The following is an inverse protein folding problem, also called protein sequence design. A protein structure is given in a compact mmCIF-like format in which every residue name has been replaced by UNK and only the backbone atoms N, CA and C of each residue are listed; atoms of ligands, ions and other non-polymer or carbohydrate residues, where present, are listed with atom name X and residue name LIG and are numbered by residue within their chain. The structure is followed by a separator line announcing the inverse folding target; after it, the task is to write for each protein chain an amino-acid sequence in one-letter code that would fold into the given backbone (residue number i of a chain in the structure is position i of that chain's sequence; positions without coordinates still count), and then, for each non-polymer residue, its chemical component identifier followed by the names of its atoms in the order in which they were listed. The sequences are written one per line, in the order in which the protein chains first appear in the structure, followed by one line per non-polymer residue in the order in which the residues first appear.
data_IF_509078766171
#
_entry.id   IF_509078766171
#
_cell.length_a   1.000
_cell.length_b   1.000
_cell.length_c   1.000
_cell.angle_alpha   90.00
_cell.angle_beta   90.00
_cell.angle_gamma   90.00
#
_symmetry.space_group_name_H-M   'P 1'
#
loop_
_entity.id
_entity.type
_entity.pdbx_description
1 polymer ?
#
# COMPACT_ATOMS: atom_id res chain seq x y z
N UNK A 1 36.27 -28.64 0.25
CA UNK A 1 36.42 -27.90 -0.31
C UNK A 1 35.65 -26.19 -0.24
N UNK A 2 36.10 -25.22 -0.28
CA UNK A 2 35.37 -24.18 0.68
C UNK A 2 34.49 -23.16 -0.23
N UNK A 3 33.22 -23.34 0.48
CA UNK A 3 32.10 -22.33 0.25
C UNK A 3 32.96 -20.68 0.97
N UNK A 4 33.48 -19.82 -0.19
CA UNK A 4 33.84 -18.32 0.30
C UNK A 4 32.61 -17.56 0.79
N UNK A 5 32.50 -17.06 1.48
CA UNK A 5 31.41 -15.57 2.26
C UNK A 5 31.74 -14.46 1.16
N UNK A 6 30.57 -13.95 0.77
CA UNK A 6 31.04 -12.76 0.13
C UNK A 6 30.14 -11.89 1.23
N UNK A 7 31.01 -11.31 2.63
CA UNK A 7 30.66 -9.72 2.94
C UNK A 7 31.06 -8.25 1.73
N UNK A 8 29.82 -8.08 1.73
CA UNK A 8 29.86 -6.86 0.90
C UNK A 8 29.72 -5.40 2.52
N UNK A 9 30.68 -4.88 2.70
CA UNK A 9 30.43 -3.79 3.44
C UNK A 9 31.08 -2.33 3.21
N UNK A 10 30.59 -1.17 3.44
CA UNK A 10 30.59 -0.26 3.00
C UNK A 10 30.19 0.48 1.66
N UNK A 11 29.31 1.64 2.38
CA UNK A 11 30.11 2.82 3.46
C UNK A 11 28.32 4.28 3.23
N UNK A 12 29.01 4.66 4.73
CA UNK A 12 28.03 5.50 5.13
C UNK A 12 28.05 6.74 4.05
N UNK A 13 27.18 7.25 3.41
CA UNK A 13 26.53 8.58 3.14
C UNK A 13 25.82 9.40 3.87
N UNK A 14 26.48 10.35 4.68
CA UNK A 14 25.82 11.00 5.46
C UNK A 14 25.27 12.51 4.12
N UNK A 15 23.69 12.42 4.04
CA UNK A 15 23.62 13.74 3.71
C UNK A 15 21.55 14.39 4.07
N UNK A 16 21.99 15.37 4.88
CA UNK A 16 21.48 16.58 5.01
C UNK A 16 19.99 15.76 5.04
N UNK A 17 19.44 16.81 6.39
CA UNK A 17 17.80 16.81 6.60
C UNK A 17 18.49 18.28 6.11
N UNK A 18 17.04 18.73 4.69
CA UNK A 18 16.66 20.01 4.87
C UNK A 18 15.88 20.13 5.59
N UNK A 19 16.70 21.30 6.28
CA UNK A 19 15.52 22.06 7.77
C UNK A 19 14.42 23.48 6.63
N UNK A 20 13.46 22.40 6.88
CA UNK A 20 12.25 24.03 6.66
C UNK A 20 12.19 25.33 6.88
N UNK A 21 13.21 25.75 6.50
CA UNK A 21 13.03 27.59 7.33
C UNK A 21 11.59 27.77 7.11
N UNK A 22 11.23 27.71 8.39
CA UNK A 22 9.99 28.28 8.78
C UNK A 22 9.63 30.17 8.79
N UNK A 23 9.66 30.92 8.00
CA UNK A 23 10.05 32.41 8.44
C UNK A 23 8.21 32.62 9.50
N UNK A 24 9.16 32.84 10.45
CA UNK A 24 8.60 33.61 11.58
C UNK A 24 8.43 34.94 11.19
N UNK A 25 7.42 35.59 11.02
CA UNK A 25 7.08 36.73 10.78
C UNK A 25 7.19 37.63 12.17
N UNK A 26 7.98 38.23 12.56
CA UNK A 26 8.36 38.57 13.94
C UNK A 26 7.35 39.82 13.73
N UNK A 27 6.32 40.06 14.23
CA UNK A 27 5.05 41.17 15.37
C UNK A 27 5.28 41.71 16.09
N UNK A 28 6.05 42.84 16.51
CA UNK A 28 6.47 42.98 17.49
C UNK A 28 5.44 43.89 18.58
N UNK A 29 4.41 42.58 18.76
CA UNK A 29 3.06 42.91 19.12
C UNK A 29 3.89 43.14 21.23
N UNK A 30 3.58 44.34 21.72
CA UNK A 30 3.72 44.78 23.53
C UNK A 30 3.93 43.56 24.45
N UNK A 31 4.77 43.28 24.56
CA UNK A 31 5.13 41.97 25.95
C UNK A 31 3.85 42.68 26.94
N UNK A 32 2.64 41.95 27.20
CA UNK A 32 1.82 41.85 28.42
C UNK A 32 2.41 40.53 29.15
N UNK A 33 3.41 40.82 30.05
CA UNK A 33 4.05 39.17 30.58
C UNK A 33 2.87 38.50 31.31
N UNK A 34 2.10 37.85 30.89
CA UNK A 34 1.49 36.79 31.27
C UNK A 34 2.58 35.43 31.89
N UNK A 35 2.79 35.17 33.09
CA UNK A 35 3.27 34.24 34.17
C UNK A 35 2.60 33.18 33.13
N UNK A 36 3.20 31.67 32.58
CA UNK A 36 2.71 30.94 32.14
C UNK A 36 3.22 30.10 33.12
N UNK A 37 2.43 29.86 34.17
CA UNK A 37 2.10 28.90 35.25
C UNK A 37 1.77 27.64 35.26
N UNK A 38 2.83 27.15 35.27
CA UNK A 38 2.42 25.33 35.68
C UNK A 38 2.53 24.16 34.77
N UNK A 39 3.14 24.61 33.57
CA UNK A 39 2.59 22.92 33.04
C UNK A 39 3.91 21.78 33.21
N UNK A 40 3.53 20.99 33.77
CA UNK A 40 4.52 19.94 33.98
C UNK A 40 4.87 19.22 32.58
N UNK A 41 5.99 18.57 32.73
CA UNK A 41 6.65 17.72 31.93
C UNK A 41 5.52 16.65 31.43
N UNK A 42 4.81 16.34 32.07
CA UNK A 42 3.96 14.99 32.17
C UNK A 42 2.70 16.04 31.36
N UNK A 43 2.48 16.80 31.40
CA UNK A 43 1.37 17.38 30.49
C UNK A 43 1.55 18.04 29.36
N UNK A 44 2.73 18.20 28.79
CA UNK A 44 3.30 18.72 27.81
C UNK A 44 2.90 17.24 26.96
N UNK A 45 3.85 16.18 27.37
CA UNK A 45 3.49 14.45 26.89
C UNK A 45 2.06 14.29 26.86
N UNK A 46 1.29 14.38 27.72
CA UNK A 46 -0.34 14.30 27.15
C UNK A 46 -0.72 14.91 26.63
N UNK A 47 -0.26 16.29 26.09
CA UNK A 47 -1.00 16.66 25.45
C UNK A 47 -0.54 16.95 23.79
N UNK A 48 0.99 16.25 23.86
CA UNK A 48 1.42 15.73 22.74
C UNK A 48 0.84 14.66 22.07
N UNK A 49 0.47 13.50 22.75
CA UNK A 49 -0.01 12.19 22.63
C UNK A 49 -1.64 12.36 22.56
N UNK A 50 -2.62 13.56 22.96
CA UNK A 50 -3.99 13.95 22.86
C UNK A 50 -4.12 14.69 20.83
N UNK A 51 -2.76 15.33 20.81
CA UNK A 51 -2.74 15.74 19.43
C UNK A 51 -2.22 14.62 18.34
N UNK A 52 -1.64 13.56 18.45
CA UNK A 52 -1.45 12.76 17.56
C UNK A 52 -2.65 11.54 17.60
N UNK A 53 -3.51 11.66 18.59
CA UNK A 53 -4.93 11.04 18.04
C UNK A 53 -5.61 12.09 17.80
N UNK A 54 -5.89 13.37 18.23
CA UNK A 54 -6.92 13.69 17.10
C UNK A 54 -6.15 13.99 15.80
N UNK A 55 -4.96 13.54 15.33
CA UNK A 55 -4.24 13.81 13.92
C UNK A 55 -5.22 12.52 13.16
N UNK A 56 -4.74 11.47 13.89
CA UNK A 56 -4.91 9.90 13.57
C UNK A 56 -7.13 9.91 12.91
N UNK A 57 -7.73 10.97 14.23
CA UNK A 57 -9.15 10.70 13.99
C UNK A 57 -9.54 11.59 13.00
N UNK A 58 -8.73 12.52 12.58
CA UNK A 58 -8.72 13.93 11.44
C UNK A 58 -8.28 12.35 10.31
N UNK A 59 -7.37 11.85 10.23
CA UNK A 59 -6.74 11.49 8.61
C UNK A 59 -8.18 10.19 8.39
N UNK A 60 -8.52 9.83 9.48
CA UNK A 60 -9.45 8.30 9.46
C UNK A 60 -11.20 8.95 8.83
N UNK A 61 -11.18 10.53 9.20
CA UNK A 61 -12.88 10.88 8.68
C UNK A 61 -13.30 10.84 7.74
N UNK A 62 -14.36 10.10 7.22
CA UNK A 62 -15.26 9.42 5.90
C UNK A 62 -14.38 8.23 5.69
N UNK A 63 -13.53 7.55 6.00
CA UNK A 63 -12.64 6.91 5.58
C UNK A 63 -13.45 5.60 5.19
N UNK A 64 -14.28 5.04 6.51
CA UNK A 64 -14.70 3.62 6.24
C UNK A 64 -16.10 3.64 5.63
N UNK A 65 -17.08 4.77 5.13
CA UNK A 65 -18.22 5.38 4.09
C UNK A 65 -17.63 5.05 2.73
N UNK A 66 -16.25 5.65 2.08
CA UNK A 66 -15.75 6.10 1.04
C UNK A 66 -15.18 4.40 0.67
N UNK A 67 -14.89 3.95 1.83
CA UNK A 67 -13.90 2.13 1.23
C UNK A 67 -15.47 0.91 1.06
N UNK A 68 -16.52 1.61 2.47
CA UNK A 68 -17.70 0.46 1.99
C UNK A 68 -18.45 0.73 0.29
N UNK A 69 -18.12 1.83 -0.32
CA UNK A 69 -18.71 2.62 -1.40
C UNK A 69 -17.76 1.93 -2.84
N UNK A 70 -16.71 1.99 -2.09
CA UNK A 70 -15.53 1.31 -3.04
C UNK A 70 -15.30 -0.26 -2.89
N UNK A 71 -16.08 -0.87 -2.18
CA UNK A 71 -15.87 -2.27 -2.17
C UNK A 71 -16.31 -2.96 -2.93
N UNK A 72 -17.62 -3.30 -3.85
CA UNK A 72 -18.04 -3.88 -4.76
C UNK A 72 -17.10 -3.66 -6.09
N UNK A 73 -16.35 -2.56 -5.92
CA UNK A 73 -15.70 -2.19 -7.34
C UNK A 73 -14.57 -3.01 -7.14
N UNK A 74 -13.84 -2.86 -6.08
CA UNK A 74 -12.78 -3.67 -5.66
C UNK A 74 -12.58 -4.87 -5.31
N UNK A 75 -13.70 -5.63 -5.27
CA UNK A 75 -14.02 -6.76 -5.60
C UNK A 75 -14.36 -7.61 -6.82
N UNK A 76 -14.46 -6.48 -7.80
CA UNK A 76 -14.99 -6.85 -8.99
C UNK A 76 -13.18 -6.64 -9.85
N UNK A 77 -12.54 -5.96 -9.79
CA UNK A 77 -12.03 -5.62 -10.03
C UNK A 77 -10.55 -6.70 -9.40
N UNK A 78 -10.59 -7.42 -8.23
CA UNK A 78 -9.65 -8.20 -8.01
C UNK A 78 -10.10 -9.85 -8.55
N UNK A 79 -11.23 -9.81 -8.21
CA UNK A 79 -12.11 -11.37 -9.51
C UNK A 79 -10.92 -11.13 -10.82
N UNK A 80 -11.39 -9.89 -11.41
CA UNK A 80 -10.93 -9.93 -12.98
C UNK A 80 -9.72 -9.91 -12.76
N UNK A 81 -8.89 -9.37 -12.26
CA UNK A 81 -7.26 -9.96 -12.08
C UNK A 81 -6.65 -11.25 -12.23
N UNK A 82 -7.54 -11.98 -11.45
CA UNK A 82 -7.30 -13.71 -11.64
C UNK A 82 -7.47 -13.68 -12.96
N UNK A 83 -8.85 -13.32 -13.32
CA UNK A 83 -9.12 -14.21 -15.30
C UNK A 83 -7.73 -13.61 -16.13
N UNK A 84 -7.59 -12.18 -15.88
CA UNK A 84 -6.57 -11.93 -16.55
C UNK A 84 -4.92 -12.36 -16.49
N UNK A 85 -4.91 -12.94 -15.31
CA UNK A 85 -3.40 -13.52 -15.19
C UNK A 85 -3.54 -15.32 -16.12
N UNK A 86 -4.70 -15.73 -15.71
CA UNK A 86 -5.05 -17.03 -16.76
C UNK A 86 -4.90 -16.91 -17.96
N UNK A 87 -5.60 -15.83 -18.45
CA UNK A 87 -5.44 -15.90 -19.86
C UNK A 87 -4.09 -15.15 -20.50
N UNK A 88 -3.65 -14.50 -19.57
CA UNK A 88 -2.21 -14.06 -20.18
C UNK A 88 -1.11 -15.43 -20.09
N UNK A 89 -1.45 -16.37 -19.61
CA UNK A 89 -0.55 -17.59 -19.47
C UNK A 89 -0.80 -18.23 -20.47
N UNK A 90 -2.28 -18.71 -20.57
CA UNK A 90 -2.88 -19.51 -21.74
C UNK A 90 -1.58 -18.67 -23.02
N UNK A 91 -1.65 -17.02 -23.24
CA UNK A 91 -1.44 -16.44 -24.59
C UNK A 91 0.51 -16.52 -24.64
N UNK A 92 1.07 -16.98 -23.46
CA UNK A 92 2.10 -17.33 -23.44
C UNK A 92 2.33 -18.23 -23.87
N UNK A 93 1.95 -19.56 -23.27
CA UNK A 93 1.98 -20.95 -23.79
C UNK A 93 1.57 -21.32 -25.00
N UNK A 94 0.55 -20.54 -25.99
CA UNK A 94 0.21 -20.43 -27.35
C UNK A 94 1.22 -20.00 -27.85
N UNK A 95 1.71 -19.04 -27.89
CA UNK A 95 3.06 -18.16 -28.04
C UNK A 95 4.32 -18.91 -28.55
N UNK A 96 4.64 -19.90 -26.92
CA UNK A 96 5.53 -20.43 -27.06
C UNK A 96 5.66 -21.60 -27.94
N UNK A 97 4.07 -22.32 -27.86
CA UNK A 97 4.11 -23.26 -29.12
C UNK A 97 4.21 -22.86 -30.57
N UNK A 98 3.72 -21.77 -31.06
CA UNK A 98 3.30 -21.62 -32.21
C UNK A 98 5.15 -20.73 -32.71
N UNK A 99 6.09 -19.85 -31.77
CA UNK A 99 7.32 -19.64 -32.01
C UNK A 99 8.27 -21.04 -31.93
N UNK A 100 8.00 -22.40 -31.37
CA UNK A 100 8.55 -23.22 -31.65
C UNK A 100 8.19 -24.03 -33.23
N UNK A 101 7.30 -24.15 -33.51
CA UNK A 101 7.03 -24.65 -34.70
C UNK A 101 7.28 -23.54 -36.18
N UNK A 102 7.51 -22.76 -35.79
CA UNK A 102 7.83 -21.51 -36.99
C UNK A 102 9.17 -22.07 -37.26
N UNK A 103 9.65 -22.06 -39.05
CA UNK A 103 10.62 -21.86 -39.59
C UNK A 103 11.75 -21.31 -39.27
N UNK A 104 12.56 -20.83 -39.28
CA UNK A 104 14.02 -19.94 -39.51
C UNK A 104 13.52 -18.95 -40.14
N UNK A 105 12.84 -18.76 -41.82
CA UNK A 105 12.47 -17.37 -42.34
C UNK A 105 11.32 -16.65 -41.11
N UNK A 106 10.01 -17.84 -41.18
CA UNK A 106 8.93 -17.04 -40.48
C UNK A 106 9.14 -16.82 -38.60
N UNK A 107 10.21 -17.17 -38.18
CA UNK A 107 10.98 -17.31 -36.57
C UNK A 107 10.73 -15.26 -36.13
N UNK A 108 11.06 -14.75 -36.77
CA UNK A 108 11.07 -13.43 -36.64
C UNK A 108 9.58 -12.74 -36.73
N UNK A 109 9.05 -12.98 -37.55
CA UNK A 109 7.93 -12.62 -37.88
C UNK A 109 6.72 -13.12 -36.97
N UNK A 110 6.66 -14.65 -35.93
CA UNK A 110 5.46 -14.93 -35.55
C UNK A 110 6.27 -14.44 -34.12
N UNK A 111 7.84 -14.08 -33.72
CA UNK A 111 7.94 -13.15 -32.92
C UNK A 111 7.45 -12.29 -32.39
N UNK A 112 7.31 -11.00 -33.47
CA UNK A 112 6.74 -10.27 -33.36
C UNK A 112 5.36 -9.88 -33.15
N UNK A 113 4.74 -11.09 -33.85
CA UNK A 113 3.37 -11.35 -33.59
C UNK A 113 2.83 -11.32 -32.07
N UNK A 114 3.35 -12.58 -31.48
CA UNK A 114 3.43 -12.84 -30.59
C UNK A 114 3.65 -11.72 -29.34
N UNK A 115 5.00 -11.11 -29.32
CA UNK A 115 5.14 -9.82 -28.50
C UNK A 115 3.98 -8.72 -29.05
N UNK A 116 3.46 -8.52 -30.32
CA UNK A 116 2.51 -7.32 -29.97
C UNK A 116 1.01 -7.92 -28.96
N UNK A 117 0.67 -8.92 -29.45
CA UNK A 117 -0.55 -9.78 -28.75
C UNK A 117 -0.17 -9.77 -27.12
N UNK A 118 0.78 -9.70 -26.53
CA UNK A 118 0.73 -9.87 -25.20
C UNK A 118 1.19 -8.21 -25.17
N UNK A 119 1.28 -7.28 -25.06
CA UNK A 119 1.47 -5.89 -25.04
C UNK A 119 0.33 -5.36 -25.13
N UNK A 120 -0.91 -5.77 -26.04
CA UNK A 120 -2.12 -5.36 -26.46
C UNK A 120 -2.67 -5.81 -25.30
N UNK A 121 -2.72 -6.74 -24.55
CA UNK A 121 -3.06 -7.49 -23.38
C UNK A 121 -2.53 -7.09 -21.78
N UNK A 122 -1.36 -6.50 -21.93
CA UNK A 122 -0.35 -5.38 -21.11
C UNK A 122 -1.74 -3.72 -21.22
N UNK A 123 -1.35 -3.70 -21.78
CA UNK A 123 -1.92 -1.93 -22.53
C UNK A 123 -3.52 -2.09 -21.95
N UNK A 124 -4.37 -3.45 -21.60
CA UNK A 124 -5.96 -3.36 -21.40
C UNK A 124 -5.51 -3.76 -20.04
N UNK A 125 -4.59 -4.48 -18.72
CA UNK A 125 -4.89 -4.52 -17.97
C UNK A 125 -4.19 -3.13 -17.28
N UNK A 126 -3.43 -2.40 -17.98
CA UNK A 126 -2.60 -0.74 -17.67
C UNK A 126 -3.91 0.14 -17.12
N UNK A 127 -4.63 -0.19 -18.37
CA UNK A 127 -6.13 0.75 -18.66
C UNK A 127 -6.97 0.33 -17.63
N UNK A 128 -7.33 -1.01 -17.01
CA UNK A 128 -8.21 -1.07 -16.02
C UNK A 128 -7.73 -0.85 -14.67
N UNK A 129 -6.38 -1.27 -14.41
CA UNK A 129 -5.63 -0.60 -13.36
C UNK A 129 -5.60 0.45 -13.09
N UNK A 130 -5.49 1.43 -14.02
CA UNK A 130 -5.81 3.06 -13.57
C UNK A 130 -7.40 3.10 -13.34
N UNK A 131 -8.15 2.72 -13.85
CA UNK A 131 -9.74 2.89 -13.70
C UNK A 131 -9.30 2.26 -12.07
N UNK A 132 -8.96 1.12 -11.58
CA UNK A 132 -8.96 0.69 -10.14
C UNK A 132 -8.29 2.16 -9.23
N UNK A 133 -7.43 2.36 -9.44
CA UNK A 133 -6.72 3.49 -8.81
C UNK A 133 -8.00 4.62 -8.22
N UNK A 134 -8.75 4.92 -9.67
CA UNK A 134 -9.36 5.99 -9.31
C UNK A 134 -10.40 5.63 -7.87
N UNK A 135 -11.32 4.62 -7.58
CA UNK A 135 -11.97 3.80 -7.05
C UNK A 135 -11.29 3.30 -5.60
N UNK A 136 -9.87 3.53 -5.50
CA UNK A 136 -9.40 3.02 -4.70
C UNK A 136 -9.63 3.82 -3.30
N UNK A 137 -9.88 3.48 -2.50
CA UNK A 137 -10.28 4.15 -0.88
C UNK A 137 -9.25 4.04 -0.08
N UNK A 138 -9.16 5.28 0.33
CA UNK A 138 -7.74 5.31 1.52
C UNK A 138 -6.33 5.00 1.18
N UNK A 139 -5.92 5.12 0.04
CA UNK A 139 -4.69 5.49 -0.51
C UNK A 139 -5.09 7.07 -0.63
N UNK A 140 -3.71 7.63 -0.47
CA UNK A 140 -3.60 8.94 -0.36
C UNK A 140 -3.62 9.75 -1.77
N UNK A 141 -3.75 11.03 -1.80
CA UNK A 141 -3.84 11.44 -3.04
C UNK A 141 -2.50 11.79 -3.68
N UNK A 142 -1.27 11.97 -2.98
CA UNK A 142 0.16 11.90 -3.74
C UNK A 142 0.24 10.48 -4.21
N UNK A 143 -0.01 9.28 -3.64
CA UNK A 143 0.27 7.72 -4.05
C UNK A 143 -0.66 7.43 -5.05
N UNK A 144 -1.91 8.03 -5.28
CA UNK A 144 -2.54 8.12 -6.41
C UNK A 144 -2.17 8.72 -7.24
N UNK A 145 -2.11 9.91 -7.17
CA UNK A 145 -1.25 10.79 -8.47
C UNK A 145 -0.30 9.92 -9.09
N UNK A 146 0.69 9.16 -8.55
CA UNK A 146 2.08 8.95 -8.82
C UNK A 146 1.96 7.64 -9.57
N UNK A 147 0.69 7.38 -8.93
CA UNK A 147 0.02 5.86 -9.66
C UNK A 147 -0.38 5.41 -11.06
N UNK A 148 -1.31 7.19 -11.23
CA UNK A 148 -2.23 7.21 -12.49
C UNK A 148 -0.52 7.90 -13.10
N UNK A 149 0.10 8.33 -13.01
CA UNK A 149 1.12 8.96 -13.97
C UNK A 149 1.90 7.87 -14.30
N UNK A 150 1.88 6.77 -13.35
CA UNK A 150 2.94 5.67 -13.96
C UNK A 150 2.88 5.03 -14.90
N UNK A 151 1.24 4.60 -14.56
CA UNK A 151 0.47 3.37 -15.40
C UNK A 151 0.25 4.35 -16.53
N UNK A 152 0.10 6.31 -17.11
CA UNK A 152 -0.59 6.39 -18.25
C UNK A 152 1.18 6.74 -19.04
N UNK A 153 2.46 6.89 -18.47
CA UNK A 153 3.63 6.81 -19.06
C UNK A 153 3.80 5.24 -19.75
N UNK A 154 3.40 4.25 -18.75
CA UNK A 154 3.49 2.92 -19.54
C UNK A 154 2.09 2.27 -20.75
N UNK A 155 1.18 3.13 -20.44
CA UNK A 155 0.31 2.83 -21.34
C UNK A 155 0.37 3.63 -22.93
N UNK A 156 1.23 4.66 -22.69
CA UNK A 156 1.74 6.10 -24.17
C UNK A 156 3.33 4.63 -24.53
N UNK A 157 3.85 4.34 -23.89
CA UNK A 157 5.18 3.29 -24.40
C UNK A 157 4.77 2.04 -24.63
N UNK A 158 3.18 1.46 -24.08
CA UNK A 158 2.84 0.62 -24.69
C UNK A 158 2.29 0.24 -26.03
N UNK A 159 1.60 1.96 -26.52
CA UNK A 159 0.58 1.81 -27.28
C UNK A 159 1.56 2.55 -28.32
N UNK A 160 2.45 3.19 -28.05
CA UNK A 160 4.18 3.30 -29.15
C UNK A 160 4.49 2.25 -29.96
N UNK A 161 4.76 0.98 -28.84
CA UNK A 161 5.40 -0.23 -29.11
C UNK A 161 4.72 -0.73 -30.45
N UNK A 162 2.84 -1.00 -29.96
CA UNK A 162 2.68 -1.89 -30.42
C UNK A 162 2.22 -1.18 -32.38
N UNK A 163 2.39 0.55 -31.96
CA UNK A 163 2.48 1.10 -33.73
C UNK A 163 3.77 0.77 -34.17
N UNK A 164 4.94 0.88 -33.35
CA UNK A 164 5.87 0.22 -33.66
C UNK A 164 6.44 -1.20 -34.47
N UNK A 165 5.48 -2.00 -33.86
CA UNK A 165 5.26 -3.63 -34.55
C UNK A 165 4.72 -3.43 -35.46
N UNK A 166 3.70 -2.73 -35.96
CA UNK A 166 2.53 -2.56 -36.71
C UNK A 166 3.57 -1.59 -37.91
N UNK A 167 3.53 -0.69 -37.98
CA UNK A 167 4.53 -0.06 -38.46
C UNK A 167 6.01 -0.46 -39.43
N UNK A 168 6.23 -1.87 -38.77
CA UNK A 168 7.31 -3.16 -39.33
C UNK A 168 8.74 -2.35 -38.98
N UNK A 169 8.67 -1.26 -38.10
CA UNK A 169 10.02 -0.40 -37.47
C UNK A 169 11.16 -1.21 -36.87
N UNK A 170 10.90 -2.34 -36.22
CA UNK A 170 11.41 -3.55 -36.33
C UNK A 170 12.45 -4.76 -37.22
N UNK A 171 13.44 -4.40 -37.51
CA UNK A 171 14.10 -5.13 -38.93
C UNK A 171 14.93 -6.28 -37.69
N UNK A 172 15.69 -6.13 -36.50
CA UNK A 172 16.07 -7.48 -35.92
C UNK A 172 15.76 -7.76 -34.72
N UNK A 173 15.77 -8.98 -34.20
CA UNK A 173 15.56 -9.47 -32.89
C UNK A 173 16.49 -8.48 -31.73
N UNK A 174 17.65 -7.95 -31.73
CA UNK A 174 18.20 -7.06 -31.15
C UNK A 174 17.56 -5.99 -30.61
N UNK A 175 16.68 -5.12 -31.58
CA UNK A 175 16.26 -4.09 -31.47
C UNK A 175 14.87 -4.35 -30.56
N UNK A 176 14.37 -5.62 -30.91
CA UNK A 176 13.33 -5.91 -30.18
C UNK A 176 13.79 -6.34 -28.46
N UNK A 177 14.83 -6.86 -28.47
CA UNK A 177 15.49 -7.20 -27.18
C UNK A 177 15.42 -6.02 -26.44
N UNK A 178 16.44 -4.81 -27.27
CA UNK A 178 16.13 -3.66 -26.43
C UNK A 178 15.00 -3.29 -25.95
N UNK A 179 14.20 -2.81 -26.79
CA UNK A 179 12.85 -2.42 -26.27
C UNK A 179 11.95 -3.04 -25.34
N UNK A 180 12.32 -4.54 -24.99
CA UNK A 180 11.84 -5.17 -23.85
C UNK A 180 12.30 -4.69 -22.73
N UNK A 181 13.92 -4.80 -22.58
CA UNK A 181 14.75 -4.24 -21.53
C UNK A 181 14.54 -2.63 -21.13
N UNK A 182 13.81 -1.87 -22.28
CA UNK A 182 13.66 -0.50 -22.07
C UNK A 182 12.40 -0.26 -21.41
N UNK A 183 10.72 -0.75 -22.31
CA UNK A 183 10.23 -1.41 -21.19
C UNK A 183 9.86 -1.88 -19.92
N UNK A 184 10.69 -2.61 -19.44
CA UNK A 184 10.91 -3.16 -18.38
C UNK A 184 11.35 -1.96 -17.45
N UNK A 185 12.42 -1.44 -17.61
CA UNK A 185 13.01 -1.11 -16.85
C UNK A 185 12.75 0.55 -16.41
N UNK A 186 12.38 1.02 -17.61
CA UNK A 186 11.36 2.58 -17.95
C UNK A 186 9.96 2.71 -17.39
N UNK A 187 9.41 1.92 -17.65
CA UNK A 187 7.85 1.66 -17.62
C UNK A 187 7.21 0.25 -16.34
N UNK A 188 7.35 -0.57 -16.72
CA UNK A 188 7.14 -1.58 -15.92
C UNK A 188 7.64 -1.45 -14.50
N UNK A 189 8.36 -1.26 -14.20
CA UNK A 189 9.39 -1.13 -12.82
C UNK A 189 8.83 0.16 -12.40
N UNK A 190 8.57 1.12 -12.53
CA UNK A 190 7.92 2.36 -12.32
C UNK A 190 6.26 2.26 -11.51
N UNK A 191 5.95 1.73 -12.51
CA UNK A 191 4.29 0.94 -12.62
C UNK A 191 4.19 0.52 -11.15
N UNK A 192 5.20 -0.88 -11.23
CA UNK A 192 4.93 -1.96 -9.81
C UNK A 192 5.29 -1.08 -8.58
N UNK A 193 7.07 -0.19 -8.76
CA UNK A 193 6.71 0.36 -7.26
C UNK A 193 5.48 1.48 -6.91
N UNK A 194 4.70 2.51 -7.95
CA UNK A 194 3.95 3.35 -7.63
C UNK A 194 2.78 2.08 -6.77
N UNK A 195 2.55 1.29 -7.70
CA UNK A 195 1.13 0.46 -7.13
C UNK A 195 1.40 -0.12 -5.84
N UNK A 196 2.85 -0.96 -5.77
CA UNK A 196 3.28 -0.80 -3.98
C UNK A 196 2.66 0.25 -3.55
N UNK A 197 3.60 0.99 -3.34
CA UNK A 197 3.35 2.58 -2.66
C UNK A 197 1.85 3.03 -2.33
N UNK A 198 0.97 2.80 -3.23
CA UNK A 198 -0.43 2.94 -3.48
C UNK A 198 -1.23 1.78 -2.34
N UNK A 199 -0.88 0.26 -2.32
CA UNK A 199 -1.32 -0.39 -1.70
C UNK A 199 -0.82 -0.20 0.05
N UNK A 200 0.45 0.20 0.20
CA UNK A 200 0.99 0.68 1.30
C UNK A 200 0.33 1.42 2.22
N UNK A 201 0.16 2.78 1.05
CA UNK A 201 -0.65 3.92 1.61
C UNK A 201 -2.03 3.67 2.24
N UNK A 202 -2.90 2.48 1.64
CA UNK A 202 -3.98 2.28 1.50
C UNK A 202 -3.68 1.47 3.17
N UNK A 203 -2.86 0.89 3.01
CA UNK A 203 -2.57 0.20 4.55
C UNK A 203 -1.99 0.48 5.56
N UNK A 204 -2.09 2.05 5.65
CA UNK A 204 -1.52 2.60 7.03
C UNK A 204 -2.63 3.52 6.88
N UNK A 205 -3.61 3.99 5.85
CA UNK A 205 -5.05 4.25 6.61
C UNK A 205 -6.18 3.25 7.50
N UNK A 206 -5.87 2.24 6.65
CA UNK A 206 -6.87 0.90 7.63
C UNK A 206 -6.57 0.97 9.27
N UNK A 207 -4.62 0.55 9.16
CA UNK A 207 -3.96 0.84 10.56
C UNK A 207 -4.43 1.76 11.57
N UNK A 208 -4.72 3.26 10.79
CA UNK A 208 -4.57 4.32 12.05
C UNK A 208 -6.60 3.80 12.14
N UNK A 209 -7.10 3.69 11.14
CA UNK A 209 -8.53 3.17 11.23
C UNK A 209 -8.68 2.63 12.47
N UNK A 210 -8.07 1.48 13.01
CA UNK A 210 -8.39 -0.04 13.51
C UNK A 210 -7.65 0.65 14.70
N UNK A 211 -6.74 1.67 15.03
CA UNK A 211 -6.09 1.98 16.16
C UNK A 211 -7.13 2.83 16.42
N UNK A 212 -7.41 3.81 15.76
CA UNK A 212 -8.83 4.50 16.25
C UNK A 212 -9.97 4.32 16.97
N UNK A 213 -10.37 3.13 16.05
CA UNK A 213 -11.18 2.31 16.65
C UNK A 213 -11.00 1.34 17.91
N UNK A 214 -9.78 0.81 18.24
CA UNK A 214 -9.49 0.40 19.41
C UNK A 214 -9.58 1.13 20.83
N UNK A 215 -8.77 2.16 20.37
CA UNK A 215 -8.67 3.57 21.34
C UNK A 215 -9.63 3.98 21.93
N UNK A 216 -11.35 4.29 21.10
CA UNK A 216 -12.66 4.32 21.57
C UNK A 216 -13.11 3.45 22.05
N UNK A 217 -12.75 1.97 21.98
CA UNK A 217 -13.23 1.25 23.04
C UNK A 217 -12.52 1.42 24.25
N UNK A 218 -11.31 1.69 24.14
CA UNK A 218 -10.33 1.62 25.57
C UNK A 218 -10.90 1.99 25.87
N UNK A 219 -11.40 3.76 25.78
CA UNK A 219 -11.56 4.84 26.75
C UNK A 219 -13.31 4.39 27.60
N UNK A 220 -13.66 3.28 27.26
CA UNK A 220 -14.82 2.94 27.98
C UNK A 220 -14.71 2.13 28.83
N UNK A 221 -14.96 2.65 30.22
CA UNK A 221 -14.81 2.71 31.43
C UNK A 221 -15.56 0.96 31.84
N UNK A 222 -16.00 0.12 31.42
CA UNK A 222 -16.70 -0.48 31.37
C UNK A 222 -16.08 -2.26 31.02
N UNK A 223 -14.80 -1.61 30.77
CA UNK A 223 -14.27 -3.00 30.54
C UNK A 223 -13.68 -3.90 31.53
N UNK A 224 -13.70 -5.38 31.51
CA UNK A 224 -12.54 -6.20 32.39
C UNK A 224 -11.49 -5.80 31.87
N UNK A 225 -10.27 -6.27 33.08
CA UNK A 225 -9.03 -5.76 33.11
C UNK A 225 -8.38 -6.55 32.15
N UNK A 226 -8.93 -8.19 31.45
CA UNK A 226 -8.62 -8.83 30.93
C UNK A 226 -9.09 -8.19 29.50
N UNK A 227 -9.53 -7.72 29.27
CA UNK A 227 -10.18 -7.06 27.83
C UNK A 227 -9.36 -5.89 28.01
N UNK A 228 -9.18 -5.00 28.46
CA UNK A 228 -8.41 -4.02 28.86
C UNK A 228 -6.94 -4.54 28.24
N UNK A 229 -6.78 -5.10 28.86
CA UNK A 229 -4.84 -5.96 28.39
C UNK A 229 -5.12 -6.39 27.22
N UNK A 230 -5.96 -6.91 26.74
CA UNK A 230 -5.66 -8.01 25.18
C UNK A 230 -6.13 -6.51 24.27
N UNK A 231 -6.90 -5.36 24.90
CA UNK A 231 -6.61 -4.00 23.86
C UNK A 231 -5.45 -3.41 23.39
N UNK A 232 -4.99 -2.94 24.82
CA UNK A 232 -4.09 -2.79 24.60
C UNK A 232 -2.75 -3.19 23.99
N UNK A 233 -2.66 -4.60 24.46
CA UNK A 233 -1.35 -5.63 23.41
C UNK A 233 -1.96 -5.63 21.52
N UNK A 234 -3.57 -5.47 21.37
CA UNK A 234 -3.78 -5.11 20.31
C UNK A 234 -3.46 -3.78 19.71
N UNK A 235 -3.33 -2.80 19.89
CA UNK A 235 -3.17 -1.81 19.95
C UNK A 235 -1.66 -1.13 19.95
N UNK A 236 -0.58 -1.85 20.86
CA UNK A 236 1.08 -2.03 20.57
C UNK A 236 0.84 -2.76 19.44
N UNK A 237 0.49 -4.23 18.72
CA UNK A 237 0.80 -4.41 17.63
C UNK A 237 0.43 -3.73 16.02
N UNK A 238 -0.94 -3.39 16.04
CA UNK A 238 -0.79 -2.08 15.31
C UNK A 238 -0.09 -0.80 15.08
N UNK A 239 0.27 -0.37 16.18
CA UNK A 239 1.15 0.83 16.23
C UNK A 239 2.31 0.28 15.70
N UNK A 240 3.10 -0.60 16.03
CA UNK A 240 4.46 -1.58 15.25
C UNK A 240 4.68 -1.77 13.67
N UNK A 241 2.53 -2.37 13.68
CA UNK A 241 2.58 -2.60 12.22
C UNK A 241 2.41 -1.36 11.35
N UNK A 242 2.17 -0.34 11.90
CA UNK A 242 2.42 1.55 11.29
C UNK A 242 3.51 1.75 10.97
N UNK A 243 4.30 1.78 12.05
CA UNK A 243 5.81 2.42 11.75
C UNK A 243 6.46 1.06 10.49
N UNK A 244 6.07 -0.20 10.55
CA UNK A 244 6.54 -1.21 9.38
C UNK A 244 5.94 -0.66 8.14
N UNK A 245 4.52 -0.48 8.11
CA UNK A 245 3.72 -0.14 6.78
C UNK A 245 4.93 1.84 6.36
N UNK A 246 4.96 2.46 6.94
CA UNK A 246 5.52 3.70 6.88
C UNK A 246 7.33 3.15 6.41
N UNK A 247 7.51 2.37 6.16
CA UNK A 247 8.98 2.06 5.45
C UNK A 247 9.54 2.07 4.12
N UNK A 248 10.42 2.12 3.42
CA UNK A 248 10.47 2.53 1.95
C UNK A 248 9.66 1.69 1.06
N UNK A 249 8.57 1.80 0.17
CA UNK A 249 7.75 1.09 -0.65
C UNK A 249 8.70 0.03 -1.65
N UNK A 250 8.64 -1.01 -1.09
CA UNK A 250 9.29 -2.50 -1.86
C UNK A 250 7.97 -3.32 -1.72
N UNK A 251 8.20 -4.45 -2.45
CA UNK A 251 7.42 -5.43 -2.58
C UNK A 251 7.88 -6.73 -1.22
N UNK A 252 9.31 -6.43 -0.84
CA UNK A 252 9.66 -7.13 0.60
C UNK A 252 8.27 -6.71 1.65
N UNK A 253 8.46 -5.52 1.56
CA UNK A 253 7.85 -4.55 2.83
C UNK A 253 6.34 -4.90 2.58
N UNK A 254 5.87 -4.87 1.29
CA UNK A 254 4.47 -5.48 1.33
C UNK A 254 4.17 -7.02 1.68
N UNK A 255 5.11 -7.59 1.56
CA UNK A 255 4.84 -9.40 2.33
C UNK A 255 4.67 -9.27 3.17
N UNK A 256 5.66 -8.19 4.09
CA UNK A 256 6.20 -8.60 5.77
C UNK A 256 5.01 -7.73 6.42
N UNK A 257 4.34 -6.57 5.92
CA UNK A 257 3.28 -5.94 6.51
C UNK A 257 2.10 -6.77 6.58
N UNK A 258 2.01 -7.29 5.22
CA UNK A 258 0.82 -8.39 5.94
C UNK A 258 0.88 -9.50 6.32
N UNK A 259 2.20 -10.01 6.39
CA UNK A 259 2.20 -10.76 7.71
C UNK A 259 2.06 -10.40 9.15
N UNK A 260 2.45 -9.05 9.47
CA UNK A 260 2.90 -8.24 10.89
C UNK A 260 0.65 -7.89 10.58
N UNK A 261 0.15 -7.52 10.20
CA UNK A 261 -1.19 -6.63 10.36
C UNK A 261 -2.06 -8.41 10.41
N UNK A 262 -1.72 -9.86 9.71
CA UNK A 262 -2.54 -11.07 10.11
C UNK A 262 -2.57 -11.20 11.43
N UNK A 263 -1.05 -10.98 12.37
CA UNK A 263 -0.90 -11.41 13.46
C UNK A 263 -1.32 -10.17 14.40
N UNK A 264 -1.43 -8.88 14.46
CA UNK A 264 -2.34 -8.04 14.95
C UNK A 264 -4.20 -8.51 14.79
N UNK A 265 -4.25 -9.10 13.64
CA UNK A 265 -5.73 -9.56 13.24
C UNK A 265 -5.88 -10.54 13.93
N UNK A 266 -5.24 -11.39 14.59
CA UNK A 266 -5.47 -12.34 15.42
C UNK A 266 -5.62 -12.04 16.80
N UNK A 267 -4.46 -10.94 17.22
CA UNK A 267 -5.04 -10.46 18.79
C UNK A 267 -6.28 -9.74 18.85
N UNK A 268 -6.63 -9.07 17.64
CA UNK A 268 -8.44 -8.43 17.49
C UNK A 268 -9.21 -9.18 18.01
N UNK A 269 -9.09 -10.65 17.11
CA UNK A 269 -10.30 -11.66 17.48
C UNK A 269 -10.01 -12.34 18.69
N UNK A 270 -8.82 -12.16 19.20
CA UNK A 270 -9.07 -12.67 20.95
C UNK A 270 -9.70 -11.93 21.65
N UNK A 271 -9.02 -10.60 21.85
CA UNK A 271 -9.98 -9.42 22.21
C UNK A 271 -11.33 -9.37 21.93
N UNK A 272 -12.18 -9.64 21.24
CA UNK A 272 -13.19 -9.49 20.68
C UNK A 272 -14.08 -10.80 21.25
N UNK A 273 -13.33 -11.99 21.04
CA UNK A 273 -13.68 -13.13 22.12
C UNK A 273 -13.89 -12.81 23.41
N UNK A 274 -12.83 -12.41 24.28
CA UNK A 274 -12.97 -11.99 25.82
C UNK A 274 -13.99 -11.42 25.79
N UNK A 275 -14.34 -10.03 25.37
CA UNK A 275 -15.23 -9.25 25.44
C UNK A 275 -16.83 -9.61 25.08
N UNK A 276 -17.09 -10.42 24.68
CA UNK A 276 -18.18 -11.60 24.53
C UNK A 276 -18.39 -12.54 25.41
N UNK A 277 -17.40 -12.79 26.02
CA UNK A 277 -17.48 -13.54 27.15
C UNK A 277 -17.51 -12.58 28.69
N UNK A 278 -16.60 -11.57 28.42
CA UNK A 278 -17.66 -10.51 29.74
C UNK A 278 -19.11 -10.24 29.64
N UNK A 279 -19.04 -9.91 28.68
CA UNK A 279 -20.92 -9.93 28.34
C UNK A 279 -21.68 -10.69 28.44
N UNK A 280 -21.41 -12.06 28.28
CA UNK A 280 -22.36 -13.09 28.98
C UNK A 280 -21.86 -13.48 30.06
N UNK A 281 -21.17 -13.17 30.61
CA UNK A 281 -21.35 -13.81 32.63
C UNK A 281 -21.87 -12.33 33.18
N UNK A 282 -21.68 -11.11 32.24
CA UNK A 282 -22.69 -10.24 32.92
C UNK A 282 -24.27 -10.15 32.62
N UNK A 283 -24.43 -10.40 31.26
CA UNK A 283 -26.13 -10.66 31.29
C UNK A 283 -26.33 -11.75 32.01
N UNK A 284 -25.73 -12.83 32.48
CA UNK A 284 -26.16 -13.78 33.43
C UNK A 284 -26.32 -13.65 34.66
N UNK A 285 -25.34 -12.69 34.91
CA UNK A 285 -25.26 -12.18 36.46
C UNK A 285 -26.40 -11.16 36.78
N UNK A 286 -27.71 -11.22 35.33
CA UNK A 286 -28.64 -10.42 35.70
C UNK A 286 -29.52 -10.87 37.01
N UNK A 287 -28.65 -11.45 38.65
CA UNK A 287 -29.66 -11.44 39.64
C UNK A 287 -30.71 -9.84 39.46
N UNK A 288 -32.22 -9.91 39.37
CA UNK A 288 -33.05 -9.13 39.39
C UNK A 288 -32.60 -8.10 41.01
N UNK A 289 -32.10 -7.18 40.78
CA UNK A 289 -32.43 -6.48 41.98
C UNK A 289 -33.54 -5.44 42.03
N UNK A 290 -34.45 -6.07 41.69
CA UNK A 290 -35.97 -5.20 42.11
C UNK A 290 -35.56 -4.72 43.53
#
# INVERSE_FOLDING_TARGET
MRRTAWAVTGSLALLAFSGSTIHVHAEAGTATGSTMSGVTLEDLERMRIEEMWNERRMAVKGFWAAMMNARKELAAHASQQAIRREKRSELIAECRKDIRAANRDTLFKETLRCFRALLTGELEIARKEKQAVTFMAGASDAAKADANSALQNAMDALSTVISAVDAGVYGSKEDLEETKRNLNHKYRTPVHASLVSLRLSRRSLWITHLLVKLREIQEDETLSVEVAAALADAIECFEHAGVTVAGNPTATLLTESATVLRNCGERVRETEKLYKEFIQQNAGSGAITK
#
